data_IF_071241764154
#
_entry.id   IF_071241764154
#
_cell.length_a   1.000
_cell.length_b   1.000
_cell.length_c   1.000
_cell.angle_alpha   90.00
_cell.angle_beta   90.00
_cell.angle_gamma   90.00
#
_symmetry.space_group_name_H-M   'P 1'
#
loop_
_entity.id
_entity.type
_entity.pdbx_description
1 polymer ?
#
# COMPACT_ATOMS: atom_id res chain seq x y z
N UNK A 1 8.79 13.19 -0.45
CA UNK A 1 7.75 12.55 -0.65
C UNK A 1 6.37 13.27 -1.73
N UNK A 2 7.16 12.87 -3.29
CA UNK A 2 6.17 13.88 -4.29
C UNK A 2 5.06 12.77 -4.05
N UNK A 3 4.16 13.18 -5.06
CA UNK A 3 2.85 12.71 -5.07
C UNK A 3 2.66 11.01 -5.73
N UNK A 4 2.48 10.08 -5.28
CA UNK A 4 1.87 9.08 -5.97
C UNK A 4 1.17 8.95 -7.23
N UNK A 5 0.37 9.85 -6.96
CA UNK A 5 -1.35 9.37 -7.90
C UNK A 5 -2.35 9.30 -7.27
N UNK A 6 -3.71 8.65 -7.53
CA UNK A 6 -4.52 8.04 -6.93
C UNK A 6 -4.60 6.56 -7.56
N UNK A 7 -4.70 6.12 -6.23
CA UNK A 7 -5.68 4.66 -6.49
C UNK A 7 -7.02 4.29 -6.02
N UNK A 8 -7.42 3.60 -7.31
CA UNK A 8 -9.04 2.92 -6.88
C UNK A 8 -9.17 1.42 -7.01
N UNK A 9 -9.89 0.82 -6.41
CA UNK A 9 -10.23 -0.67 -6.28
C UNK A 9 -11.68 -0.72 -6.10
N UNK A 10 -12.18 -1.84 -6.18
CA UNK A 10 -13.16 -2.54 -5.33
C UNK A 10 -12.97 -3.48 -3.93
N UNK A 11 -11.72 -4.07 -4.44
CA UNK A 11 -11.10 -4.74 -3.20
C UNK A 11 -9.93 -3.63 -2.69
N UNK A 12 -10.48 -3.41 -1.45
CA UNK A 12 -9.98 -2.69 -0.36
C UNK A 12 -8.33 -3.08 0.16
N UNK A 13 -8.15 -4.50 0.46
CA UNK A 13 -6.67 -5.29 0.72
C UNK A 13 -6.07 -4.98 -0.49
N UNK A 14 -6.88 -5.11 -1.81
CA UNK A 14 -5.57 -4.81 -2.57
C UNK A 14 -5.36 -3.65 -2.90
N UNK A 15 -5.95 -2.78 -2.62
CA UNK A 15 -6.28 -1.12 -2.84
C UNK A 15 -4.86 -0.31 -2.00
N UNK A 16 -5.26 -0.85 -0.83
CA UNK A 16 -4.14 -0.83 0.81
C UNK A 16 -2.65 -1.29 0.18
N UNK A 17 -2.75 -2.85 -0.42
CA UNK A 17 -1.03 -2.96 -0.77
C UNK A 17 -0.31 -2.44 -1.82
N UNK A 18 -1.57 -2.04 -2.82
CA UNK A 18 -0.97 -1.34 -4.06
C UNK A 18 -0.42 0.17 -3.43
N UNK A 19 -0.83 0.92 -2.27
CA UNK A 19 -0.31 2.12 -1.92
C UNK A 19 0.85 1.48 -1.20
N UNK A 20 1.07 0.68 -0.25
CA UNK A 20 1.98 0.47 0.24
C UNK A 20 3.74 0.24 -0.59
N UNK A 21 2.73 -0.46 -1.73
CA UNK A 21 3.84 -1.02 -2.73
C UNK A 21 4.42 0.10 -3.67
N UNK A 22 3.16 0.96 -3.83
CA UNK A 22 3.76 2.44 -4.11
C UNK A 22 4.87 3.31 -3.58
N UNK A 23 4.93 3.43 -2.67
CA UNK A 23 6.00 3.85 -1.21
C UNK A 23 7.26 3.60 -1.30
N UNK A 24 6.93 2.05 -1.34
CA UNK A 24 8.12 1.23 -1.15
C UNK A 24 9.22 1.48 -2.76
N UNK A 25 8.46 1.44 -3.74
CA UNK A 25 8.60 1.56 -5.02
C UNK A 25 9.14 2.90 -5.70
N UNK A 26 9.09 4.24 -4.66
CA UNK A 26 9.04 5.35 -5.31
C UNK A 26 10.35 6.12 -5.29
N UNK A 27 10.96 6.68 -6.45
CA UNK A 27 12.24 6.65 -6.51
C UNK A 27 12.32 8.11 -5.89
N UNK A 28 11.72 8.50 -5.05
CA UNK A 28 12.00 9.28 -3.80
C UNK A 28 12.66 9.48 -2.67
N UNK A 29 13.80 9.91 -2.88
CA UNK A 29 14.72 9.98 -1.48
C UNK A 29 13.93 9.75 0.02
N UNK A 30 12.63 11.08 -0.11
CA UNK A 30 12.20 11.31 1.08
C UNK A 30 11.07 10.56 1.64
N UNK A 31 10.90 8.63 0.42
CA UNK A 31 10.12 7.60 1.15
C UNK A 31 10.46 7.50 1.93
N UNK A 32 11.82 7.38 2.54
CA UNK A 32 12.27 7.24 3.98
C UNK A 32 11.49 7.58 5.11
N UNK A 33 11.35 8.38 5.36
CA UNK A 33 10.56 9.08 7.02
C UNK A 33 8.97 8.25 6.54
N UNK A 34 8.81 8.10 5.35
CA UNK A 34 7.13 7.43 5.88
C UNK A 34 7.24 6.08 5.96
N UNK A 35 8.68 5.12 5.26
CA UNK A 35 8.56 3.90 5.44
C UNK A 35 9.09 3.35 7.08
N UNK A 36 10.02 4.63 7.59
CA UNK A 36 9.83 4.39 8.86
C UNK A 36 8.84 4.20 10.04
N UNK A 37 8.13 5.73 9.95
CA UNK A 37 6.71 5.72 10.17
C UNK A 37 5.90 3.96 10.29
N UNK A 38 5.93 3.88 8.68
CA UNK A 38 4.81 2.84 8.38
C UNK A 38 5.36 1.36 9.54
N UNK A 39 6.62 0.66 9.25
CA UNK A 39 7.85 -0.15 9.98
C UNK A 39 7.45 -0.20 11.79
N UNK A 40 8.20 0.89 11.46
CA UNK A 40 7.81 1.51 13.60
C UNK A 40 6.43 1.14 13.96
N UNK A 41 5.18 1.46 13.33
CA UNK A 41 3.99 1.22 13.87
C UNK A 41 3.40 -0.59 13.12
N UNK A 42 4.49 -0.96 12.43
CA UNK A 42 3.72 -2.38 11.96
C UNK A 42 2.48 -2.14 11.34
N UNK A 43 2.51 -0.82 10.25
CA UNK A 43 1.14 -0.59 9.51
C UNK A 43 0.99 -1.65 8.85
N UNK A 44 2.00 -2.67 7.58
CA UNK A 44 1.39 -3.62 7.22
C UNK A 44 0.68 -4.88 7.91
N UNK A 45 0.84 -5.35 9.02
CA UNK A 45 -0.10 -5.96 9.76
C UNK A 45 -1.57 -5.81 9.81
N UNK A 46 -1.99 -4.12 9.27
CA UNK A 46 -3.17 -4.06 9.19
C UNK A 46 -3.98 -4.58 7.83
N UNK A 47 -3.01 -4.72 6.76
CA UNK A 47 -3.48 -4.94 5.58
C UNK A 47 -3.48 -6.59 5.43
N UNK A 48 -2.30 -7.74 6.11
CA UNK A 48 -2.04 -8.49 6.59
C UNK A 48 -3.93 -9.44 7.34
N UNK A 49 -4.37 -9.01 8.14
CA UNK A 49 -4.99 -9.00 8.91
C UNK A 49 -6.23 -8.86 8.53
N UNK A 50 -6.15 -7.75 7.95
CA UNK A 50 -7.61 -7.65 6.94
C UNK A 50 -8.01 -8.71 5.75
N UNK A 51 -6.89 -9.30 4.89
CA UNK A 51 -6.71 -10.33 3.92
C UNK A 51 -7.36 -11.87 4.96
N UNK A 52 -6.71 -11.91 6.25
CA UNK A 52 -7.26 -13.09 7.02
C UNK A 52 -8.52 -13.01 7.16
N UNK A 53 -9.00 -11.73 7.63
CA UNK A 53 -10.40 -11.74 7.83
C UNK A 53 -11.43 -11.91 6.51
N UNK A 54 -11.18 -12.04 5.15
CA UNK A 54 -11.36 -12.03 4.25
C UNK A 54 -11.90 -10.71 4.13
N UNK A 55 -11.52 -10.02 3.87
CA UNK A 55 -11.98 -8.80 3.82
C UNK A 55 -11.50 -7.87 1.62
N UNK A 56 -10.88 -8.65 1.65
CA UNK A 56 -10.50 -8.66 0.29
C UNK A 56 -9.22 -9.62 -0.02
N UNK A 57 -8.13 -9.11 -1.48
CA UNK A 57 -6.80 -10.03 -1.64
C UNK A 57 -5.67 -8.58 -1.46
N UNK A 58 -4.88 -9.92 -1.13
CA UNK A 58 -3.64 -8.96 -1.59
C UNK A 58 -2.66 -8.74 -2.92
N UNK A 59 -2.90 -9.77 -3.49
CA UNK A 59 -2.45 -10.28 -5.30
C UNK A 59 -3.15 -8.32 -6.14
N UNK A 60 -2.81 -7.96 -6.63
CA UNK A 60 -3.44 -6.53 -7.30
C UNK A 60 -2.91 -6.58 -8.83
N UNK A 61 -3.43 -6.08 -9.41
CA UNK A 61 -2.65 -5.64 -11.11
C UNK A 61 -3.25 -4.23 -11.20
N UNK A 62 -1.94 -3.44 -11.79
CA UNK A 62 -2.24 -2.00 -11.53
C UNK A 62 -2.74 -1.99 -13.62
N UNK A 63 -3.82 -1.05 -13.50
CA UNK A 63 -4.53 -1.08 -15.08
C UNK A 63 -4.62 0.64 -14.78
N UNK A 64 -3.71 1.17 -15.78
CA UNK A 64 -3.73 2.58 -16.26
C UNK A 64 -5.03 2.87 -17.23
N UNK A 65 -6.03 3.60 -16.95
CA UNK A 65 -7.00 4.05 -17.27
C UNK A 65 -7.11 5.07 -18.96
#
# INVERSE_FOLDING_TARGET
MEDLGIFASLDPVALDQACVDAVYASPDEGKAALIERMESRNGIHTVETAAELGLGNRPYEIKAI
#
